data_IF_402281527198
#
_entry.id   IF_402281527198
#
_cell.length_a   1.000
_cell.length_b   1.000
_cell.length_c   1.000
_cell.angle_alpha   90.00
_cell.angle_beta   90.00
_cell.angle_gamma   90.00
#
_symmetry.space_group_name_H-M   'P 1'
#
loop_
_entity.id
_entity.type
_entity.pdbx_description
1 polymer ?
#
# COMPACT_ATOMS: atom_id res chain seq x y z
N UNK A 1 -5.93 -21.05 -35.96
CA UNK A 1 -6.58 -21.17 -34.81
C UNK A 1 -5.56 -21.30 -33.96
N UNK A 2 -5.07 -20.67 -32.56
CA UNK A 2 -3.57 -20.77 -31.75
C UNK A 2 -4.14 -21.45 -30.91
N UNK A 3 -3.36 -22.43 -30.77
CA UNK A 3 -3.07 -23.86 -29.46
C UNK A 3 -3.25 -23.13 -27.96
N UNK A 4 -4.26 -23.23 -27.12
CA UNK A 4 -4.56 -22.86 -25.99
C UNK A 4 -3.62 -23.01 -25.14
N UNK A 5 -3.08 -22.24 -24.59
CA UNK A 5 -1.58 -22.41 -23.21
C UNK A 5 -2.75 -22.42 -22.02
N UNK A 6 -2.68 -23.65 -21.50
CA UNK A 6 -2.76 -23.71 -19.88
C UNK A 6 -1.73 -23.65 -19.01
N UNK A 7 -2.02 -22.49 -18.00
CA UNK A 7 -0.80 -22.73 -16.62
C UNK A 7 -1.76 -22.81 -15.47
N UNK A 8 -1.15 -23.70 -14.40
CA UNK A 8 -1.56 -23.61 -13.49
C UNK A 8 -0.29 -23.23 -12.05
N UNK A 9 -1.28 -22.43 -11.36
CA UNK A 9 -0.59 -21.66 -10.19
C UNK A 9 -1.53 -21.49 -8.98
N UNK A 10 -1.02 -21.84 -8.17
CA UNK A 10 -1.97 -21.74 -6.24
C UNK A 10 -3.26 -20.52 -6.37
N UNK A 11 -2.64 -19.58 -6.93
CA UNK A 11 -3.02 -18.26 -6.52
C UNK A 11 -2.96 -17.14 -7.83
N UNK A 12 -3.90 -16.39 -8.39
CA UNK A 12 -4.37 -15.46 -9.30
C UNK A 12 -4.73 -14.47 -9.10
N UNK A 13 -3.52 -12.99 -9.00
CA UNK A 13 -3.96 -11.69 -9.25
C UNK A 13 -4.14 -10.77 -9.89
N UNK A 14 -5.43 -10.59 -10.45
CA UNK A 14 -5.77 -9.31 -11.15
C UNK A 14 -4.83 -8.44 -10.55
N UNK A 15 -4.63 -7.25 -11.41
CA UNK A 15 -4.14 -6.20 -10.94
C UNK A 15 -2.17 -5.77 -10.63
N UNK A 16 -1.56 -5.14 -11.29
CA UNK A 16 -0.57 -4.96 -10.98
C UNK A 16 -0.04 -3.88 -10.32
N UNK A 17 -0.72 -2.92 -9.46
CA UNK A 17 -0.47 -2.09 -8.45
C UNK A 17 -0.33 -2.19 -7.48
N UNK A 18 0.37 -1.39 -6.35
CA UNK A 18 0.48 -1.33 -4.98
C UNK A 18 -0.33 -3.16 -4.37
N UNK A 19 -1.01 -2.52 -4.18
CA UNK A 19 -2.08 -3.40 -3.56
C UNK A 19 -1.83 -4.81 -4.44
N UNK A 20 -2.45 -5.08 -5.63
CA UNK A 20 -1.86 -6.30 -5.79
C UNK A 20 -0.53 -7.03 -5.89
N UNK A 21 0.76 -6.13 -5.83
CA UNK A 21 2.12 -6.65 -5.93
C UNK A 21 2.72 -6.57 -4.27
N UNK A 22 1.99 -5.94 -3.67
CA UNK A 22 1.49 -6.29 -1.97
C UNK A 22 1.08 -7.78 -1.90
N UNK A 23 0.45 -8.61 -2.08
CA UNK A 23 -0.50 -9.35 -2.03
C UNK A 23 0.37 -10.60 -2.90
N UNK A 24 0.87 -10.16 -3.70
CA UNK A 24 1.64 -11.29 -4.44
C UNK A 24 3.30 -11.58 -3.54
N UNK A 25 3.51 -10.25 -3.17
CA UNK A 25 4.93 -10.80 -2.23
C UNK A 25 4.66 -11.24 -1.08
N UNK A 26 3.15 -11.23 -0.48
CA UNK A 26 2.60 -12.26 0.69
C UNK A 26 2.80 -13.47 0.25
N UNK A 27 2.26 -13.89 -0.63
CA UNK A 27 1.31 -14.96 -1.23
C UNK A 27 3.08 -15.88 -1.47
N UNK A 28 3.98 -15.52 -1.72
CA UNK A 28 5.37 -15.67 -2.77
C UNK A 28 6.23 -16.03 -1.33
N UNK A 29 6.13 -15.53 -0.50
CA UNK A 29 6.70 -15.64 0.78
C UNK A 29 6.12 -16.89 1.65
N UNK A 30 4.64 -16.94 1.35
CA UNK A 30 4.41 -17.52 1.97
C UNK A 30 4.36 -19.34 1.45
N UNK A 31 4.90 -19.42 0.33
CA UNK A 31 5.21 -20.25 -0.39
C UNK A 31 4.24 -20.72 -1.60
N UNK A 32 3.60 -20.21 -2.17
CA UNK A 32 2.71 -20.53 -3.14
C UNK A 32 3.05 -19.57 -4.36
N UNK A 33 2.65 -20.61 -5.11
CA UNK A 33 2.91 -20.39 -7.08
C UNK A 33 1.93 -19.04 -7.24
N UNK A 34 2.46 -17.94 -7.22
CA UNK A 34 1.71 -17.02 -7.41
C UNK A 34 1.61 -16.16 -9.32
N UNK A 35 0.59 -16.02 -9.80
CA UNK A 35 0.49 -15.72 -11.30
C UNK A 35 0.17 -14.28 -10.67
N UNK A 36 0.37 -12.64 -11.05
CA UNK A 36 -0.25 -11.59 -11.40
C UNK A 36 -0.52 -11.38 -12.93
N UNK A 37 -1.54 -10.92 -13.35
CA UNK A 37 -2.53 -10.57 -14.59
C UNK A 37 -2.00 -9.03 -14.13
N UNK A 38 -2.18 -8.05 -14.93
CA UNK A 38 -1.81 -6.96 -15.02
C UNK A 38 -2.14 -6.69 -16.96
N UNK A 39 -2.81 -5.42 -16.93
CA UNK A 39 -2.88 -4.82 -18.01
C UNK A 39 -1.36 -3.43 -18.52
N UNK A 40 -0.78 -3.41 -17.87
CA UNK A 40 0.10 -2.77 -18.03
C UNK A 40 1.32 -3.08 -17.40
N UNK A 41 2.64 -2.73 -17.73
CA UNK A 41 3.57 -3.51 -16.21
C UNK A 41 3.63 -2.34 -15.17
N UNK A 42 3.66 -2.86 -14.42
CA UNK A 42 3.98 -2.81 -12.82
C UNK A 42 4.85 -1.31 -12.45
N UNK A 43 6.10 -0.94 -13.35
CA UNK A 43 6.36 0.27 -13.14
C UNK A 43 5.26 1.66 -13.98
N UNK A 44 4.33 0.84 -14.24
CA UNK A 44 3.36 2.04 -15.22
C UNK A 44 2.19 1.93 -14.73
N UNK A 45 2.02 1.26 -13.08
CA UNK A 45 0.96 1.83 -12.37
C UNK A 45 0.58 2.84 -12.37
N UNK A 46 -0.55 3.36 -11.80
CA UNK A 46 -0.91 4.72 -10.56
C UNK A 46 -0.75 4.31 -9.35
N UNK A 47 -0.08 3.88 -9.05
CA UNK A 47 1.38 3.29 -7.76
C UNK A 47 2.33 4.48 -7.74
N UNK A 48 3.04 3.80 -9.17
CA UNK A 48 4.22 4.45 -9.39
C UNK A 48 3.90 5.48 -10.19
N UNK A 49 2.86 6.18 -10.77
CA UNK A 49 3.01 6.99 -11.43
C UNK A 49 2.59 8.39 -10.59
N UNK A 50 1.85 7.74 -8.90
CA UNK A 50 1.01 9.20 -8.29
C UNK A 50 2.26 9.85 -8.05
N UNK A 51 2.31 11.06 -7.30
CA UNK A 51 3.46 11.74 -7.11
C UNK A 51 3.24 12.90 -5.71
N UNK A 52 1.94 12.36 -5.36
CA UNK A 52 1.98 12.03 -3.97
C UNK A 52 2.68 10.82 -2.73
N UNK A 53 2.79 11.54 -1.09
CA UNK A 53 3.48 10.48 -0.75
C UNK A 53 2.10 9.48 -0.11
N UNK A 54 2.22 9.00 0.60
CA UNK A 54 1.81 8.23 1.69
C UNK A 54 1.05 8.36 2.82
N UNK A 55 0.01 8.99 3.17
CA UNK A 55 -0.73 9.86 4.52
C UNK A 55 -0.71 8.77 5.52
N UNK A 56 0.03 8.89 6.72
CA UNK A 56 -0.51 7.97 8.11
C UNK A 56 0.63 8.60 8.97
N UNK A 57 -0.15 8.15 9.73
CA UNK A 57 -0.35 9.51 11.93
C UNK A 57 1.19 8.37 11.90
N UNK A 58 2.38 8.44 11.25
CA UNK A 58 3.67 7.20 12.38
C UNK A 58 4.20 8.82 13.71
N UNK A 59 3.70 9.78 14.12
CA UNK A 59 4.10 10.59 14.96
C UNK A 59 6.17 11.01 14.74
N UNK A 60 6.43 10.96 13.32
CA UNK A 60 7.81 11.08 13.53
C UNK A 60 8.40 12.49 13.71
N UNK A 61 7.17 13.55 13.52
CA UNK A 61 7.26 15.47 13.25
C UNK A 61 6.54 15.87 14.88
N UNK A 62 5.70 15.40 14.94
CA UNK A 62 4.60 15.83 15.89
C UNK A 62 4.48 14.34 16.69
N UNK A 63 4.67 14.34 17.86
CA UNK A 63 4.50 13.21 19.25
C UNK A 63 3.22 12.88 19.43
N UNK A 64 2.40 14.01 19.20
CA UNK A 64 0.69 14.24 19.19
C UNK A 64 -0.51 13.18 18.21
N UNK A 65 0.47 13.13 17.16
CA UNK A 65 -0.21 12.69 15.71
C UNK A 65 -0.62 11.33 15.88
N UNK A 66 -1.87 11.05 16.05
CA UNK A 66 -2.38 9.29 16.12
C UNK A 66 -3.39 9.46 14.94
N UNK A 67 -3.18 8.24 14.70
CA UNK A 67 -3.92 7.83 13.76
C UNK A 67 -5.65 7.65 13.94
N UNK A 68 -6.41 7.95 14.95
CA UNK A 68 -7.41 8.02 15.14
C UNK A 68 -8.03 9.66 14.50
N UNK A 69 -6.90 10.55 14.51
CA UNK A 69 -7.01 11.80 13.97
C UNK A 69 -7.39 11.41 12.53
N UNK A 70 -6.18 10.68 11.77
CA UNK A 70 -6.43 10.55 10.55
C UNK A 70 -7.63 9.66 10.19
N UNK A 71 -8.02 8.91 10.95
CA UNK A 71 -9.35 8.18 10.25
C UNK A 71 -10.64 9.28 10.72
N UNK A 72 -10.46 10.05 11.83
CA UNK A 72 -11.25 11.22 11.74
C UNK A 72 -11.46 12.25 10.08
N UNK A 73 -10.22 12.59 9.78
CA UNK A 73 -10.35 13.44 8.76
C UNK A 73 -10.64 12.59 7.31
N UNK A 74 -10.32 11.29 7.70
CA UNK A 74 -10.84 10.43 6.20
C UNK A 74 -11.77 10.49 6.33
N UNK A 75 -12.76 9.95 7.50
CA UNK A 75 -14.11 9.77 7.33
C UNK A 75 -14.54 11.32 6.23
N UNK A 76 -14.21 12.33 7.39
CA UNK A 76 -14.63 13.45 6.90
C UNK A 76 -14.45 13.77 5.55
N UNK A 77 -13.57 13.70 5.10
CA UNK A 77 -13.00 13.85 3.47
C UNK A 77 -13.76 13.05 2.83
N UNK A 78 -14.33 11.85 3.10
CA UNK A 78 -15.25 10.84 2.39
C UNK A 78 -16.60 11.75 2.36
N UNK A 79 -16.91 12.78 2.92
CA UNK A 79 -18.41 13.06 3.16
C UNK A 79 -19.44 11.61 3.56
N UNK A 80 -18.74 10.96 4.72
CA UNK A 80 -19.01 9.78 5.24
C UNK A 80 -19.70 8.68 4.03
N UNK A 81 -19.17 9.04 2.93
CA UNK A 81 -19.58 7.70 2.45
C UNK A 81 -18.85 6.82 2.12
N UNK A 82 -17.45 6.28 2.81
CA UNK A 82 -16.59 5.54 2.66
C UNK A 82 -17.19 4.40 3.76
N UNK A 83 -16.69 3.62 3.95
CA UNK A 83 -17.09 2.32 4.99
C UNK A 83 -15.96 2.27 5.90
N UNK A 84 -16.64 2.65 7.19
CA UNK A 84 -16.23 3.25 8.22
C UNK A 84 -15.05 1.96 8.83
N UNK A 85 -15.28 0.87 9.06
CA UNK A 85 -14.64 -0.11 9.55
C UNK A 85 -13.26 -0.27 8.46
N UNK A 86 -13.56 -0.30 7.57
CA UNK A 86 -12.15 -0.29 6.55
C UNK A 86 -11.49 0.81 6.40
N UNK A 87 -11.82 2.20 6.82
CA UNK A 87 -11.27 3.31 6.80
C UNK A 87 -10.45 3.13 8.30
N UNK A 88 -11.14 2.79 9.88
CA UNK A 88 -10.20 2.43 10.47
C UNK A 88 -9.19 1.47 10.34
N UNK A 89 -9.75 0.42 10.10
CA UNK A 89 -8.37 -0.99 9.76
C UNK A 89 -7.26 -0.39 9.32
N UNK A 90 -7.58 0.37 8.06
CA UNK A 90 -6.32 1.06 7.01
C UNK A 90 -5.69 1.84 7.93
N UNK A 91 -6.37 2.92 8.64
CA UNK A 91 -5.48 4.05 9.54
C UNK A 91 -4.83 3.49 10.67
N UNK A 92 -5.61 2.34 11.24
CA UNK A 92 -4.83 1.84 12.53
C UNK A 92 -3.30 1.20 12.01
N UNK A 93 -3.84 0.30 10.86
CA UNK A 93 -2.33 -0.63 10.26
C UNK A 93 -1.24 0.18 9.87
N UNK A 94 -1.63 1.50 8.99
CA UNK A 94 -1.11 2.08 8.29
C UNK A 94 0.24 2.53 9.01
N UNK A 95 0.34 2.66 10.13
CA UNK A 95 1.85 2.76 10.94
C UNK A 95 2.74 1.87 10.52
N UNK A 96 2.59 0.37 10.86
CA UNK A 96 3.28 -1.06 10.48
C UNK A 96 3.65 -0.81 9.12
N UNK A 97 2.71 -0.92 8.27
CA UNK A 97 3.06 -1.00 6.81
C UNK A 97 4.39 0.21 6.67
N UNK A 98 3.97 1.36 6.46
CA UNK A 98 5.17 2.18 6.42
C UNK A 98 6.91 1.70 7.06
N UNK A 99 6.86 1.21 8.11
CA UNK A 99 7.79 0.69 8.47
C UNK A 99 8.22 -0.38 7.95
N UNK A 100 7.40 -1.31 7.77
CA UNK A 100 7.95 -2.41 6.64
C UNK A 100 8.30 -2.17 5.19
N UNK A 101 7.76 -1.36 4.58
CA UNK A 101 8.08 -0.57 3.34
C UNK A 101 9.57 0.04 3.26
N UNK A 102 9.61 0.82 4.69
CA UNK A 102 11.37 1.34 4.96
C UNK A 102 12.13 0.18 4.86
N UNK A 103 11.83 -0.81 5.65
CA UNK A 103 12.75 -2.05 6.21
C UNK A 103 12.86 -2.65 4.57
N UNK A 104 11.76 -2.71 3.76
CA UNK A 104 12.29 -3.67 2.38
C UNK A 104 13.04 -2.60 1.19
N UNK A 105 13.18 -0.96 2.18
CA UNK A 105 14.41 -0.11 1.12
C UNK A 105 13.58 0.27 0.40
N UNK A 106 12.15 0.94 0.40
CA UNK A 106 11.81 2.33 0.23
C UNK A 106 12.17 3.48 0.58
N UNK A 107 12.75 4.36 -0.14
CA UNK A 107 13.37 5.72 0.27
C UNK A 107 13.01 6.68 0.80
N UNK A 108 12.23 6.90 1.62
CA UNK A 108 11.23 7.88 2.07
C UNK A 108 12.29 9.44 1.97
N UNK A 109 11.55 10.54 1.66
CA UNK A 109 12.11 11.71 2.18
C UNK A 109 11.89 12.27 3.41
N UNK A 110 13.19 12.52 4.07
CA UNK A 110 13.99 12.57 5.53
C UNK A 110 14.17 14.04 5.33
N UNK A 111 13.27 14.89 6.25
CA UNK A 111 14.24 16.19 7.19
C UNK A 111 15.49 16.35 7.44
N UNK A 112 16.20 17.29 7.55
CA UNK A 112 17.30 17.52 8.03
C UNK A 112 17.94 16.58 9.24
N UNK A 113 16.99 16.18 10.21
CA UNK A 113 17.39 15.37 11.40
C UNK A 113 16.49 14.20 11.14
N UNK A 114 17.36 13.70 9.72
CA UNK A 114 16.97 11.81 9.39
C UNK A 114 15.58 11.02 9.89
N UNK A 115 14.22 11.87 10.32
CA UNK A 115 13.42 11.32 10.31
C UNK A 115 12.36 11.62 8.88
N UNK A 116 11.17 10.79 9.21
CA UNK A 116 10.56 10.54 7.87
C UNK A 116 10.06 11.71 7.81
N UNK A 117 9.29 12.88 6.69
CA UNK A 117 8.91 13.79 6.53
C UNK A 117 7.87 13.38 6.95
N UNK A 118 6.74 14.22 7.40
CA UNK A 118 5.09 14.16 7.56
C UNK A 118 5.03 15.66 7.33
N UNK A 119 3.58 15.10 6.17
CA UNK A 119 2.44 16.08 5.81
C UNK A 119 1.71 16.64 6.64
#
# INVERSE_FOLDING_TARGET
>A
MGSLRKMSFDAVIVGGGGSGMRAALQLAQSGYKTAVITKVFPTRSHTVSAQGGITCAIASDDPNDKWEWHRYDTIRGSDYTGDQEDIESMDQTGPEAIIELEHMGLPFSRPVKARTYQL
#
